data_IF_998492861502
#
_entry.id   IF_998492861502
#
_cell.length_a   1.000
_cell.length_b   1.000
_cell.length_c   1.000
_cell.angle_alpha   90.00
_cell.angle_beta   90.00
_cell.angle_gamma   90.00
#
_symmetry.space_group_name_H-M   'P 1'
#
loop_
_entity.id
_entity.type
_entity.pdbx_description
1 polymer ?
#
# COMPACT_ATOMS: atom_id res chain seq x y z
N UNK A 1 -25.35 -35.23 -47.36
CA UNK A 1 -25.25 -34.60 -48.23
C UNK A 1 -24.39 -33.00 -47.59
N UNK A 2 -23.14 -32.75 -48.21
CA UNK A 2 -22.01 -31.93 -47.92
C UNK A 2 -22.28 -30.62 -47.02
N UNK A 3 -21.90 -30.58 -45.85
CA UNK A 3 -21.86 -29.53 -44.93
C UNK A 3 -20.65 -28.86 -44.67
N UNK A 4 -20.63 -27.64 -45.35
CA UNK A 4 -18.95 -26.75 -45.59
C UNK A 4 -18.29 -26.39 -43.90
N UNK A 5 -17.42 -26.37 -44.11
CA UNK A 5 -16.53 -25.20 -43.06
C UNK A 5 -14.77 -25.13 -43.80
N UNK A 6 -15.23 -23.22 -44.20
CA UNK A 6 -14.54 -22.85 -45.09
C UNK A 6 -13.63 -22.56 -43.68
N UNK A 7 -12.74 -22.53 -43.19
CA UNK A 7 -11.68 -22.17 -42.04
C UNK A 7 -10.81 -21.20 -42.97
N UNK A 8 -11.22 -19.80 -42.54
CA UNK A 8 -10.78 -18.39 -43.73
C UNK A 8 -9.78 -18.57 -42.55
N UNK A 9 -8.48 -18.68 -42.75
CA UNK A 9 -6.85 -18.19 -42.80
C UNK A 9 -6.67 -16.72 -42.75
N UNK A 10 -7.00 -16.15 -41.81
CA UNK A 10 -6.46 -14.67 -41.74
C UNK A 10 -5.17 -14.85 -41.37
N UNK A 11 -4.01 -14.19 -42.67
CA UNK A 11 -2.70 -13.82 -42.42
C UNK A 11 -2.76 -12.60 -41.77
N UNK A 12 -1.43 -12.69 -40.42
CA UNK A 12 -1.06 -11.89 -39.65
C UNK A 12 -0.08 -10.98 -40.56
N UNK A 13 -0.46 -10.14 -40.93
CA UNK A 13 0.58 -8.93 -41.68
C UNK A 13 2.12 -8.60 -40.39
N UNK A 14 2.78 -8.49 -41.02
CA UNK A 14 4.10 -8.46 -40.46
C UNK A 14 4.39 -7.09 -40.23
N UNK A 15 4.47 -6.96 -38.42
CA UNK A 15 5.13 -5.81 -37.65
C UNK A 15 6.35 -5.48 -38.52
N UNK A 16 6.60 -4.12 -38.86
CA UNK A 16 8.01 -3.55 -38.96
C UNK A 16 8.50 -2.79 -37.84
N UNK A 17 9.49 -3.46 -37.61
CA UNK A 17 10.52 -3.25 -36.35
C UNK A 17 11.40 -1.50 -36.91
N UNK A 18 11.06 -0.54 -36.12
CA UNK A 18 11.85 1.16 -36.41
C UNK A 18 12.63 0.44 -35.21
N UNK A 19 13.75 0.02 -35.86
CA UNK A 19 15.05 0.83 -34.79
C UNK A 19 15.46 2.01 -34.61
N UNK A 20 15.30 2.15 -33.29
CA UNK A 20 15.51 4.03 -32.98
C UNK A 20 17.02 4.05 -32.83
N UNK A 21 18.07 4.57 -33.75
CA UNK A 21 19.27 4.80 -33.28
C UNK A 21 19.48 5.56 -32.46
N UNK A 22 20.96 5.55 -31.87
CA UNK A 22 21.44 6.29 -30.69
C UNK A 22 22.21 7.15 -31.37
N UNK A 23 22.21 8.52 -30.83
CA UNK A 23 23.41 9.73 -30.90
C UNK A 23 23.85 9.95 -29.96
N UNK A 24 25.04 9.83 -29.65
CA UNK A 24 26.02 10.48 -28.25
C UNK A 24 26.86 11.63 -29.07
N UNK A 25 26.83 12.85 -28.07
CA UNK A 25 27.71 13.62 -28.44
C UNK A 25 28.03 14.09 -26.90
N UNK A 26 29.03 13.74 -26.21
CA UNK A 26 30.39 14.96 -25.98
C UNK A 26 29.69 16.23 -25.19
N UNK A 27 30.31 16.76 -23.87
CA UNK A 27 31.75 16.52 -24.19
C UNK A 27 31.40 17.50 -22.59
N UNK A 28 32.56 16.89 -21.59
CA UNK A 28 34.12 16.92 -21.06
C UNK A 28 33.63 18.65 -19.48
N UNK A 29 33.77 18.52 -18.44
CA UNK A 29 34.49 18.88 -17.80
C UNK A 29 34.31 20.37 -17.13
N UNK A 30 34.33 19.75 -15.85
CA UNK A 30 34.09 21.49 -14.53
C UNK A 30 33.98 20.99 -13.72
N UNK A 31 35.66 21.40 -12.62
CA UNK A 31 35.61 20.93 -11.78
C UNK A 31 35.69 21.72 -10.46
N UNK A 32 35.76 21.45 -9.38
CA UNK A 32 36.00 21.79 -8.13
C UNK A 32 35.21 22.82 -6.86
N UNK A 33 35.40 22.42 -5.84
CA UNK A 33 34.84 23.25 -4.71
C UNK A 33 33.46 23.37 -4.29
N UNK A 34 32.93 23.14 -3.52
CA UNK A 34 32.87 23.65 -2.09
C UNK A 34 32.84 22.73 -0.46
N UNK A 35 33.58 22.54 0.31
CA UNK A 35 33.45 22.00 1.24
C UNK A 35 32.97 22.89 2.73
N UNK A 36 31.81 22.40 3.75
CA UNK A 36 31.21 22.56 4.93
C UNK A 36 30.33 23.49 5.07
N UNK A 37 29.31 23.60 6.16
CA UNK A 37 30.09 22.95 7.75
C UNK A 37 29.11 21.89 8.01
N UNK A 38 29.44 21.50 9.38
CA UNK A 38 28.75 20.57 10.28
C UNK A 38 27.94 21.55 11.10
N UNK A 39 26.72 21.08 11.03
CA UNK A 39 25.57 21.83 12.08
C UNK A 39 25.16 20.23 13.18
N UNK A 40 26.25 20.39 13.90
CA UNK A 40 25.58 19.80 15.38
C UNK A 40 24.60 20.86 16.05
N UNK A 41 23.27 19.94 15.94
CA UNK A 41 22.40 20.28 17.10
C UNK A 41 21.66 19.15 17.46
N UNK A 42 21.98 19.20 19.00
CA UNK A 42 21.28 18.88 19.91
C UNK A 42 21.28 17.30 20.05
N UNK A 43 21.81 16.32 20.55
CA UNK A 43 21.25 15.12 21.58
C UNK A 43 19.65 15.55 22.49
N UNK A 44 18.84 15.46 21.90
CA UNK A 44 17.51 15.35 23.07
C UNK A 44 17.59 14.27 23.59
N UNK A 45 18.58 13.66 24.64
CA UNK A 45 18.45 13.01 26.38
C UNK A 45 17.07 12.77 26.74
N UNK A 46 16.01 12.58 25.80
CA UNK A 46 15.07 12.30 26.82
C UNK A 46 15.04 10.78 27.77
N UNK A 47 15.72 10.52 28.88
CA UNK A 47 15.72 9.42 29.46
C UNK A 47 14.23 9.08 29.62
N UNK A 48 13.83 7.71 29.48
CA UNK A 48 12.98 6.96 29.76
C UNK A 48 13.59 6.41 31.41
N UNK A 49 13.49 6.45 32.03
CA UNK A 49 13.67 6.06 33.74
C UNK A 49 12.84 6.39 34.20
N UNK A 50 11.61 5.73 34.37
CA UNK A 50 10.46 5.31 35.34
C UNK A 50 9.27 4.41 34.96
N UNK A 51 8.91 3.38 35.51
CA UNK A 51 7.76 2.60 35.50
C UNK A 51 7.06 2.27 34.25
N UNK A 52 6.66 0.93 34.09
CA UNK A 52 6.24 0.89 32.97
C UNK A 52 4.51 0.95 32.40
N UNK A 53 4.46 1.80 32.74
CA UNK A 53 2.55 2.14 32.56
C UNK A 53 2.08 3.31 32.61
N UNK A 54 2.98 4.43 31.83
CA UNK A 54 2.15 5.44 30.98
C UNK A 54 2.84 5.89 30.00
N UNK A 55 3.22 4.84 29.29
CA UNK A 55 3.27 4.98 27.17
C UNK A 55 1.83 5.05 27.16
N UNK A 56 0.71 4.76 27.56
CA UNK A 56 -0.59 4.94 26.40
C UNK A 56 -0.97 6.53 26.48
N UNK A 57 -0.51 6.38 24.77
CA UNK A 57 -0.76 7.70 24.09
C UNK A 57 -2.13 7.35 23.89
N UNK A 58 -2.95 8.81 24.40
CA UNK A 58 -4.61 9.06 24.58
C UNK A 58 -4.87 8.98 22.54
N UNK A 59 -6.03 8.69 22.06
CA UNK A 59 -6.45 8.46 20.70
C UNK A 59 -6.51 10.44 20.49
N UNK A 60 -5.02 10.41 19.58
CA UNK A 60 -4.82 12.13 19.26
C UNK A 60 -5.62 12.18 18.23
N UNK A 61 -6.97 12.81 17.91
CA UNK A 61 -7.38 13.22 17.16
C UNK A 61 -7.28 14.72 17.10
N UNK A 62 -6.17 14.59 15.97
CA UNK A 62 -5.97 16.16 15.02
C UNK A 62 -6.94 16.17 14.23
N UNK A 63 -7.97 16.88 13.99
CA UNK A 63 -8.46 17.38 12.91
C UNK A 63 -7.20 18.14 11.32
N UNK A 64 -7.95 17.52 10.35
CA UNK A 64 -7.02 18.15 9.27
C UNK A 64 -6.45 17.38 8.71
N UNK A 65 -6.56 16.10 7.76
CA UNK A 65 -6.21 15.44 6.61
C UNK A 65 -5.00 14.61 7.48
N UNK A 66 -4.18 14.42 8.49
CA UNK A 66 -2.95 14.31 8.31
C UNK A 66 -3.40 12.70 9.63
N UNK A 67 -2.98 11.61 9.72
CA UNK A 67 -3.29 10.30 10.29
C UNK A 67 -2.07 10.54 11.75
N UNK A 68 -2.03 10.44 12.49
CA UNK A 68 -1.08 10.25 13.77
C UNK A 68 -0.24 9.31 13.57
N UNK A 69 1.27 9.69 13.47
CA UNK A 69 2.44 8.40 13.47
C UNK A 69 1.61 8.02 12.23
N UNK A 70 1.57 8.44 11.08
CA UNK A 70 1.46 7.56 9.37
C UNK A 70 2.91 7.30 9.20
N UNK A 71 4.13 8.51 9.54
CA UNK A 71 5.18 8.57 9.16
C UNK A 71 5.95 7.02 9.33
N UNK A 72 5.56 7.00 10.60
CA UNK A 72 6.35 5.56 11.60
C UNK A 72 5.96 4.31 10.76
N UNK A 73 4.19 4.27 10.35
CA UNK A 73 3.48 3.59 9.56
C UNK A 73 4.23 2.70 8.13
N UNK A 74 4.37 4.52 7.42
CA UNK A 74 5.13 4.32 5.87
C UNK A 74 6.42 3.77 6.23
N UNK A 75 7.20 4.22 6.97
CA UNK A 75 8.68 3.54 7.07
C UNK A 75 8.34 2.07 7.45
N UNK A 76 7.40 1.04 8.12
CA UNK A 76 7.54 0.01 8.18
C UNK A 76 6.79 -0.68 7.43
N UNK A 77 5.61 0.03 6.59
CA UNK A 77 5.36 -0.57 5.30
C UNK A 77 6.51 -0.37 3.80
N UNK A 78 7.21 -0.17 3.87
CA UNK A 78 8.58 0.00 3.25
C UNK A 78 9.24 -0.73 3.59
N UNK A 79 9.51 -1.36 4.41
CA UNK A 79 10.38 -2.45 5.24
C UNK A 79 9.96 -3.53 5.37
N UNK A 80 8.66 -4.04 4.87
CA UNK A 80 8.15 -5.36 4.74
C UNK A 80 8.08 -5.31 2.91
N UNK A 81 8.24 -4.88 2.34
CA UNK A 81 8.18 -4.61 0.96
C UNK A 81 9.66 -5.86 0.55
N UNK A 82 8.58 -6.79 -0.35
CA UNK A 82 9.44 -7.74 -0.84
C UNK A 82 9.52 -9.05 0.35
N UNK A 83 8.93 -9.21 1.29
CA UNK A 83 8.41 -9.72 2.57
C UNK A 83 7.48 -10.88 1.86
N UNK A 84 7.61 -11.99 2.78
CA UNK A 84 6.34 -13.06 2.33
C UNK A 84 5.81 -13.87 3.84
N UNK A 85 4.56 -14.50 3.98
CA UNK A 85 4.27 -14.86 4.80
C UNK A 85 2.73 -13.91 4.68
N UNK A 86 2.34 -13.05 4.18
CA UNK A 86 1.00 -12.61 4.40
C UNK A 86 -0.04 -13.17 3.39
N UNK A 87 -0.01 -14.70 3.08
CA UNK A 87 -1.03 -15.01 1.89
C UNK A 87 -2.62 -15.03 2.82
N UNK A 88 -2.88 -14.50 1.95
CA UNK A 88 -4.88 -13.71 2.52
C UNK A 88 -4.81 -13.30 3.99
N UNK A 89 -3.84 -12.78 4.57
CA UNK A 89 -3.90 -11.79 5.52
C UNK A 89 -3.43 -10.35 5.24
N UNK A 90 -4.51 -9.81 4.38
CA UNK A 90 -4.30 -8.50 4.20
C UNK A 90 -4.42 -7.88 5.67
N UNK A 91 -5.50 -7.96 6.45
CA UNK A 91 -5.92 -7.09 7.72
C UNK A 91 -4.43 -7.29 8.71
N UNK A 92 -3.64 -8.57 8.96
CA UNK A 92 -2.41 -8.51 9.61
C UNK A 92 -1.18 -7.97 9.34
N UNK A 93 -0.90 -7.71 7.44
CA UNK A 93 -0.19 -7.33 7.53
C UNK A 93 -0.57 -5.30 7.21
N UNK A 94 -1.53 -4.63 7.52
CA UNK A 94 -2.22 -3.39 7.53
C UNK A 94 -1.89 -3.29 8.78
N UNK A 95 -2.38 -4.52 10.16
CA UNK A 95 -2.13 -3.76 11.38
C UNK A 95 -0.65 -4.44 11.97
N UNK A 96 0.00 -4.82 10.85
CA UNK A 96 1.70 -5.21 11.38
C UNK A 96 2.90 -3.83 11.07
N UNK A 97 1.74 -3.18 9.63
CA UNK A 97 2.55 -2.28 9.38
C UNK A 97 2.08 -0.48 10.30
N UNK A 98 0.61 -0.92 11.10
CA UNK A 98 0.73 0.24 12.17
C UNK A 98 1.54 -0.13 13.39
N UNK A 99 2.35 -1.04 13.43
CA UNK A 99 2.63 -1.79 14.71
C UNK A 99 1.86 -2.75 15.55
N UNK A 100 1.06 -2.91 14.92
CA UNK A 100 -0.16 -3.92 15.94
C UNK A 100 -0.20 -5.22 15.58
N UNK A 101 -0.26 -6.26 16.49
CA UNK A 101 0.22 -7.76 16.32
C UNK A 101 -0.95 -8.11 15.56
N UNK A 102 -2.02 -8.08 15.47
CA UNK A 102 -3.26 -8.20 15.08
C UNK A 102 -4.54 -7.34 14.50
N UNK A 103 -5.17 -7.13 13.46
CA UNK A 103 -6.66 -6.38 13.55
C UNK A 103 -7.32 -6.41 14.51
N UNK A 104 -7.53 -7.29 14.89
CA UNK A 104 -9.07 -7.15 15.92
C UNK A 104 -9.96 -7.46 15.04
N UNK A 105 -10.26 -7.81 13.98
CA UNK A 105 -11.47 -7.79 12.74
C UNK A 105 -11.41 -9.58 12.22
N UNK A 106 -12.16 -10.33 12.08
CA UNK A 106 -12.22 -11.73 11.40
C UNK A 106 -11.62 -11.47 9.58
N UNK A 107 -12.37 -9.97 9.20
CA UNK A 107 -12.26 -9.68 7.95
C UNK A 107 -12.11 -8.37 7.57
N UNK A 108 -11.23 -7.89 6.35
CA UNK A 108 -11.21 -6.67 6.04
C UNK A 108 -12.64 -5.78 5.83
N UNK A 109 -13.98 -6.89 5.46
CA UNK A 109 -14.57 -6.53 5.23
C UNK A 109 -15.80 -6.29 6.62
N UNK A 110 -15.45 -6.99 7.29
CA UNK A 110 -15.86 -6.88 8.69
C UNK A 110 -15.33 -5.64 9.13
N UNK A 111 -14.05 -5.43 8.78
CA UNK A 111 -13.22 -3.78 9.87
C UNK A 111 -14.20 -2.92 9.06
N UNK A 112 -14.46 -2.88 7.80
CA UNK A 112 -14.83 -1.67 6.78
C UNK A 112 -16.25 -1.92 7.59
N UNK A 113 -17.24 -2.65 8.01
CA UNK A 113 -18.48 -2.25 8.25
C UNK A 113 -18.19 -1.87 9.48
N UNK A 114 -17.45 -2.33 10.66
CA UNK A 114 -17.29 -1.29 11.56
C UNK A 114 -17.09 0.01 11.17
N UNK A 115 -16.10 0.24 10.20
CA UNK A 115 -15.77 1.49 10.40
C UNK A 115 -16.86 2.29 9.74
N UNK A 116 -17.91 1.96 9.01
CA UNK A 116 -19.45 2.34 8.57
C UNK A 116 -20.20 2.69 9.78
N UNK A 117 -20.27 1.80 10.71
CA UNK A 117 -20.98 1.45 11.76
C UNK A 117 -20.52 2.63 12.51
N UNK A 118 -19.14 3.28 12.96
CA UNK A 118 -19.12 3.71 13.78
C UNK A 118 -18.72 5.41 13.60
N UNK A 119 -19.00 5.39 11.90
CA UNK A 119 -18.68 6.74 11.38
C UNK A 119 -17.35 7.21 11.05
N UNK A 120 -16.62 6.30 10.84
CA UNK A 120 -15.07 6.79 11.11
C UNK A 120 -14.71 6.04 9.15
N UNK A 121 -15.75 5.67 8.39
CA UNK A 121 -15.43 5.83 6.85
C UNK A 121 -15.62 6.61 6.13
N UNK A 122 -14.96 6.71 5.29
CA UNK A 122 -15.16 7.41 4.53
C UNK A 122 -15.41 6.79 2.79
N UNK A 123 -16.91 6.84 3.08
CA UNK A 123 -17.30 5.56 1.65
C UNK A 123 -16.85 6.51 0.57
N UNK A 124 -16.34 5.73 -0.56
CA UNK A 124 -15.86 6.19 -2.01
C UNK A 124 -14.90 7.48 -2.37
N UNK A 125 -14.57 7.74 -1.38
CA UNK A 125 -13.66 8.66 -1.16
C UNK A 125 -12.77 8.65 -1.87
N UNK A 126 -11.67 8.59 -2.64
CA UNK A 126 -10.87 8.74 -3.61
C UNK A 126 -9.15 9.29 -3.17
N UNK A 127 -9.28 10.04 -2.08
CA UNK A 127 -8.51 11.35 -1.56
C UNK A 127 -8.25 10.70 -0.22
N UNK A 128 -7.48 9.25 0.01
CA UNK A 128 -7.40 8.68 1.28
C UNK A 128 -5.68 9.51 2.29
N UNK A 129 -5.89 10.03 3.10
CA UNK A 129 -4.59 10.42 3.55
C UNK A 129 -3.23 10.00 3.83
N UNK A 130 -2.47 9.70 3.84
CA UNK A 130 -1.20 8.98 4.78
C UNK A 130 -1.42 8.23 5.53
N UNK A 131 -0.93 6.98 4.89
CA UNK A 131 -1.33 6.06 6.47
C UNK A 131 -2.88 5.35 6.31
N UNK A 132 -3.82 5.90 5.92
CA UNK A 132 -4.71 5.38 5.83
C UNK A 132 -4.96 4.30 5.24
N UNK A 133 -5.95 3.33 6.30
CA UNK A 133 -6.60 1.83 5.61
C UNK A 133 -6.81 2.08 4.18
N UNK A 134 -7.03 1.20 2.88
CA UNK A 134 -8.32 1.51 1.91
C UNK A 134 -8.76 0.60 1.78
N UNK A 135 -9.88 0.26 1.36
CA UNK A 135 -10.71 -1.00 1.75
C UNK A 135 -11.44 -1.19 0.22
N UNK A 136 -11.71 -2.85 0.25
CA UNK A 136 -12.06 -3.14 -1.35
C UNK A 136 -12.96 -4.42 -0.96
N UNK A 137 -14.49 -4.51 -1.91
CA UNK A 137 -14.84 -5.84 -2.22
C UNK A 137 -13.98 -6.20 -3.11
N UNK A 138 -13.81 -7.62 -2.65
CA UNK A 138 -13.65 -8.71 -3.78
C UNK A 138 -14.27 -9.61 -4.71
N UNK A 139 -15.42 -10.04 -4.58
CA UNK A 139 -16.23 -10.63 -4.78
C UNK A 139 -16.53 -11.68 -3.82
N UNK A 140 -15.56 -12.07 -2.76
CA UNK A 140 -15.54 -12.83 -1.94
C UNK A 140 -15.91 -12.41 -0.39
N UNK A 141 -16.49 -13.26 0.70
CA UNK A 141 -16.47 -12.42 2.11
C UNK A 141 -15.63 -11.86 3.30
N UNK A 142 -14.12 -12.01 2.72
CA UNK A 142 -13.43 -11.33 3.56
C UNK A 142 -13.17 -9.70 3.23
N UNK A 143 -13.28 -9.34 1.69
CA UNK A 143 -12.65 -7.66 1.37
C UNK A 143 -11.50 -7.99 1.27
N UNK A 144 -10.98 -6.84 0.89
CA UNK A 144 -9.30 -6.75 1.43
C UNK A 144 -9.36 -4.93 1.61
N UNK A 145 -8.12 -5.26 2.57
CA UNK A 145 -7.45 -3.92 3.02
C UNK A 145 -5.90 -3.34 2.41
N UNK A 146 -5.51 -2.66 2.59
CA UNK A 146 -4.07 -2.15 1.79
C UNK A 146 -3.88 -0.23 2.82
N UNK A 147 -2.57 -0.11 2.71
CA UNK A 147 -2.10 0.61 3.93
C UNK A 147 -1.74 2.06 2.65
N UNK A 148 -2.45 3.08 2.58
CA UNK A 148 -2.22 3.90 1.37
C UNK A 148 -0.80 5.06 1.82
N UNK A 149 0.32 4.58 1.10
CA UNK A 149 1.28 5.54 1.41
C UNK A 149 1.97 6.86 1.06
N UNK A 150 1.13 7.28 0.19
CA UNK A 150 1.38 8.57 -0.52
C UNK A 150 1.39 7.95 -2.19
N UNK A 151 1.22 10.00 -2.62
CA UNK A 151 1.43 9.43 -4.35
C UNK A 151 0.92 8.42 -4.86
N UNK A 152 -0.54 8.43 -4.80
CA UNK A 152 -1.11 7.19 -5.38
C UNK A 152 -0.92 5.68 -5.26
N UNK A 153 0.43 5.30 -4.42
CA UNK A 153 0.70 4.43 -3.90
C UNK A 153 0.42 3.64 -2.52
N UNK A 154 0.20 1.99 -2.66
CA UNK A 154 -0.50 1.52 -1.40
C UNK A 154 0.82 0.30 -1.25
N UNK A 155 0.66 -0.08 0.00
CA UNK A 155 1.43 -0.97 0.43
C UNK A 155 0.56 -2.60 0.69
N UNK A 156 0.36 -3.51 -0.06
CA UNK A 156 -0.89 -4.57 -0.05
C UNK A 156 0.39 -5.83 -0.51
N UNK A 157 -0.75 -7.03 0.27
CA UNK A 157 0.15 -8.45 -0.36
C UNK A 157 -0.92 -9.00 -1.48
N UNK A 158 -0.28 -10.51 -1.92
CA UNK A 158 -1.07 -11.59 -2.43
C UNK A 158 -0.94 -10.69 -4.18
N UNK A 159 -1.15 -9.30 -4.24
CA UNK A 159 -1.28 -8.69 -5.91
C UNK A 159 -0.55 -8.78 -6.72
N UNK A 160 0.81 -9.61 -6.35
CA UNK A 160 1.68 -9.67 -7.66
C UNK A 160 2.57 -11.12 -7.61
N UNK A 161 1.94 -11.84 -6.56
CA UNK A 161 2.31 -13.03 -6.94
C UNK A 161 2.36 -13.90 -7.63
N UNK A 162 3.66 -14.37 -8.12
CA UNK A 162 3.38 -15.03 -9.37
C UNK A 162 3.01 -17.12 -9.31
N UNK A 163 3.03 -17.25 -8.21
CA UNK A 163 2.65 -18.67 -7.41
C UNK A 163 1.77 -18.30 -6.26
N UNK A 164 0.53 -19.33 -6.61
CA UNK A 164 -0.33 -18.67 -5.15
C UNK A 164 0.20 -19.15 -4.07
N UNK A 165 -0.60 -18.44 -2.63
CA UNK A 165 0.25 -18.96 -1.51
C UNK A 165 1.79 -18.49 -1.26
N UNK A 166 1.97 -17.57 -1.77
CA UNK A 166 2.87 -16.66 -1.41
C UNK A 166 3.10 -15.88 -0.10
N UNK A 167 1.95 -15.12 -0.70
CA UNK A 167 1.74 -14.19 0.63
C UNK A 167 2.77 -12.59 0.15
N UNK A 168 3.24 -12.45 -0.88
CA UNK A 168 4.26 -11.42 -1.22
C UNK A 168 3.28 -10.17 -0.78
N UNK A 169 4.45 -9.18 -0.28
CA UNK A 169 4.25 -7.76 0.20
C UNK A 169 4.51 -6.99 -0.73
N UNK A 170 4.00 -5.65 -1.52
CA UNK A 170 4.03 -5.31 -2.31
C UNK A 170 3.43 -3.80 -2.65
N UNK A 171 4.91 -2.89 -2.90
CA UNK A 171 4.25 -1.37 -3.04
C UNK A 171 3.61 -1.78 -4.20
N UNK A 172 2.77 -0.89 -4.83
CA UNK A 172 1.85 -0.93 -6.28
C UNK A 172 1.04 0.25 -5.98
N UNK A 173 0.71 0.70 -7.20
CA UNK A 173 -0.49 1.55 -7.84
C UNK A 173 -1.45 1.44 -7.08
N UNK A 174 -2.59 2.18 -6.55
CA UNK A 174 -4.19 2.40 -5.56
C UNK A 174 -4.49 1.76 -6.65
N UNK A 175 -4.92 1.77 -8.20
CA UNK A 175 -5.69 1.27 -8.69
C UNK A 175 -5.86 0.05 -9.08
N UNK A 176 -3.99 -0.54 -8.85
CA UNK A 176 -3.81 -1.74 -9.43
C UNK A 176 -4.95 -3.27 -8.98
N UNK A 177 -5.47 -2.47 -7.61
CA UNK A 177 -6.53 -3.46 -6.69
C UNK A 177 -7.36 -3.69 -8.09
N UNK A 178 -7.93 -2.87 -8.08
CA UNK A 178 -9.88 -2.86 -8.75
C UNK A 178 -9.25 -3.51 -10.27
N UNK A 179 -7.82 -3.24 -10.95
CA UNK A 179 -8.37 -3.01 -12.16
C UNK A 179 -7.59 -5.23 -12.42
N UNK A 180 -6.76 -4.87 -11.21
CA UNK A 180 -6.23 -6.89 -11.08
C UNK A 180 -7.34 -7.79 -11.03
N UNK A 181 -8.03 -7.61 -9.96
CA UNK A 181 -8.73 -8.57 -9.17
C UNK A 181 -10.47 -7.78 -9.48
N UNK A 182 -10.65 -7.25 -10.74
CA UNK A 182 -11.89 -6.47 -10.65
C UNK A 182 -12.65 -6.43 -9.31
N UNK A 183 -11.72 -5.71 -8.27
CA UNK A 183 -12.40 -5.47 -7.24
C UNK A 183 -13.01 -4.25 -7.15
N UNK A 184 -14.21 -3.71 -6.08
CA UNK A 184 -14.88 -2.58 -6.28
C UNK A 184 -14.27 -1.53 -5.26
N UNK A 185 -13.63 -0.56 -5.03
CA UNK A 185 -13.49 -0.14 -3.91
C UNK A 185 -14.21 0.50 -3.08
N UNK A 186 -13.95 0.43 -1.66
CA UNK A 186 -15.35 0.65 -0.80
C UNK A 186 -15.16 2.32 0.14
N UNK A 187 -13.57 2.64 0.11
CA UNK A 187 -13.15 4.01 0.94
C UNK A 187 -12.11 3.67 1.27
N UNK A 188 -12.12 4.71 2.43
CA UNK A 188 -10.67 4.39 3.55
C UNK A 188 -11.73 4.83 5.15
N UNK A 189 -10.83 4.38 5.90
CA UNK A 189 -10.81 4.69 7.11
C UNK A 189 -9.05 5.19 7.90
N UNK A 190 -9.49 6.24 8.98
CA UNK A 190 -8.00 6.07 10.15
C UNK A 190 -7.90 4.38 10.55
N UNK A 191 -6.59 4.06 10.68
CA UNK A 191 -5.94 2.65 11.54
C UNK A 191 -6.44 2.17 12.54
N UNK A 192 -7.95 1.92 12.77
CA UNK A 192 -8.42 1.69 13.88
C UNK A 192 -8.73 -0.07 13.82
N UNK A 193 -7.81 -0.14 14.62
CA UNK A 193 -7.92 -1.68 15.19
C UNK A 193 -8.25 -2.07 16.32
N UNK A 194 -9.03 -3.02 16.81
CA UNK A 194 -10.27 -3.86 17.89
C UNK A 194 -8.87 -4.34 18.26
N UNK A 195 -9.12 -3.89 19.72
CA UNK A 195 -8.27 -5.09 21.32
C UNK A 195 -9.13 -6.26 21.45
N UNK A 196 -10.10 -6.73 21.43
CA UNK A 196 -10.49 -7.97 21.23
C UNK A 196 -9.91 -8.87 20.67
#
# INVERSE_FOLDING_TARGET
MHTGLQVLVRERTRSAVIVKGALAGCLLLGSLGVVAPLGSAVHGTDTCTSTPTDCQAPPISTGGGDIPNADAAVARAHRLVGSRGYYQLCARLAANIWGQPRAGYFSAAEQWQQMVATGNAHSNDRQPPIGALVFWETGGPYGHVAVYVGNGQIVSNDINDRVPGQGGVYLVAFPLIESKWNATYLGWAPPIYSTT
#
